data_IF_662840012438
#
_entry.id   IF_662840012438
#
_cell.length_a   1.000
_cell.length_b   1.000
_cell.length_c   1.000
_cell.angle_alpha   90.00
_cell.angle_beta   90.00
_cell.angle_gamma   90.00
#
_symmetry.space_group_name_H-M   'P 1'
#
loop_
_entity.id
_entity.type
_entity.pdbx_description
1 polymer ?
#
# COMPACT_ATOMS: atom_id res chain seq x y z
N UNK A 1 49.29 42.74 -23.34
CA UNK A 1 47.72 41.82 -23.00
C UNK A 1 48.01 40.05 -22.71
N UNK A 2 47.74 40.00 -21.28
CA UNK A 2 48.34 38.78 -20.90
C UNK A 2 47.13 37.67 -21.32
N UNK A 3 47.24 36.60 -21.99
CA UNK A 3 46.52 35.92 -22.97
C UNK A 3 45.96 34.91 -21.62
N UNK A 4 44.98 34.86 -21.06
CA UNK A 4 44.22 34.11 -19.98
C UNK A 4 43.72 31.96 -20.52
N UNK A 5 44.78 31.63 -19.49
CA UNK A 5 45.15 30.13 -19.94
C UNK A 5 43.62 29.43 -20.58
N UNK A 6 43.34 28.97 -21.58
CA UNK A 6 42.87 27.99 -21.69
C UNK A 6 41.69 27.26 -21.02
N UNK A 7 40.87 27.11 -20.36
CA UNK A 7 40.66 26.02 -19.41
C UNK A 7 40.24 25.19 -20.12
N UNK A 8 40.55 23.62 -19.56
CA UNK A 8 40.51 22.70 -20.60
C UNK A 8 38.96 22.06 -20.29
N UNK A 9 38.77 22.23 -22.37
CA UNK A 9 37.14 22.10 -22.32
C UNK A 9 36.24 20.88 -22.30
N UNK A 10 37.09 19.47 -22.07
CA UNK A 10 37.27 18.44 -21.54
C UNK A 10 37.00 18.17 -20.34
N UNK A 11 36.02 17.08 -19.87
CA UNK A 11 35.97 17.05 -18.39
C UNK A 11 35.24 15.53 -17.70
N UNK A 12 36.16 15.13 -16.85
CA UNK A 12 35.69 13.46 -16.55
C UNK A 12 34.35 13.25 -15.01
N UNK A 13 33.56 12.90 -15.63
CA UNK A 13 32.58 12.41 -14.38
C UNK A 13 32.14 10.88 -14.36
N UNK A 14 32.64 10.37 -13.13
CA UNK A 14 32.77 9.10 -12.96
C UNK A 14 33.24 7.76 -13.95
N UNK A 15 34.19 8.13 -14.75
CA UNK A 15 34.96 7.52 -15.78
C UNK A 15 34.45 8.22 -16.89
N UNK A 16 33.33 8.91 -17.64
CA UNK A 16 32.87 9.32 -18.98
C UNK A 16 33.36 10.45 -18.69
N UNK A 17 34.46 10.92 -20.33
CA UNK A 17 34.51 11.88 -20.42
C UNK A 17 33.68 12.79 -21.45
N UNK A 18 33.48 14.16 -21.01
CA UNK A 18 32.40 14.96 -21.57
C UNK A 18 33.09 16.68 -22.13
N UNK A 19 32.61 16.73 -23.08
CA UNK A 19 33.09 18.10 -23.29
C UNK A 19 32.33 19.25 -22.87
N UNK A 20 32.80 20.33 -22.19
CA UNK A 20 31.34 20.97 -21.73
C UNK A 20 31.28 21.90 -22.98
N UNK A 21 31.76 22.00 -23.86
CA UNK A 21 31.17 22.78 -25.26
C UNK A 21 30.24 21.93 -25.90
N UNK A 22 29.85 21.10 -25.78
CA UNK A 22 28.84 19.85 -26.39
C UNK A 22 27.37 20.92 -26.48
N UNK A 23 26.95 21.35 -27.36
CA UNK A 23 25.38 22.00 -27.56
C UNK A 23 24.48 21.76 -26.54
N UNK A 24 24.64 19.78 -26.43
CA UNK A 24 23.66 19.49 -25.56
C UNK A 24 23.72 19.82 -23.72
N UNK A 25 25.31 20.63 -23.75
CA UNK A 25 25.38 20.72 -22.25
C UNK A 25 24.63 22.98 -22.06
N UNK A 26 24.59 23.27 -22.97
CA UNK A 26 24.40 24.46 -23.21
C UNK A 26 23.53 24.77 -21.91
N UNK A 27 23.58 26.09 -21.59
CA UNK A 27 22.59 26.81 -20.75
C UNK A 27 22.38 25.64 -18.77
N UNK A 28 23.23 24.40 -19.00
CA UNK A 28 23.09 23.70 -18.06
C UNK A 28 24.05 23.83 -16.95
N UNK A 29 23.02 23.85 -15.85
CA UNK A 29 24.39 23.89 -14.64
C UNK A 29 25.07 22.45 -14.14
N UNK A 30 26.05 22.43 -13.82
CA UNK A 30 26.99 21.47 -13.55
C UNK A 30 25.95 20.26 -12.84
N UNK A 31 25.36 20.99 -12.00
CA UNK A 31 24.63 19.61 -11.54
C UNK A 31 23.76 19.01 -12.52
N UNK A 32 22.82 19.41 -13.17
CA UNK A 32 22.08 19.20 -14.61
C UNK A 32 23.38 17.99 -15.44
N UNK A 33 24.11 18.50 -15.69
CA UNK A 33 25.13 18.01 -17.02
C UNK A 33 25.24 16.81 -16.15
N UNK A 34 25.47 16.48 -15.47
CA UNK A 34 26.21 15.23 -14.38
C UNK A 34 25.15 14.70 -14.05
N UNK A 35 23.87 15.35 -13.77
CA UNK A 35 22.52 14.19 -13.90
C UNK A 35 22.37 13.53 -15.02
N UNK A 36 22.34 14.58 -16.35
CA UNK A 36 22.46 13.67 -17.47
C UNK A 36 23.06 12.77 -17.99
N UNK A 37 24.42 13.02 -17.84
CA UNK A 37 25.39 11.89 -17.71
C UNK A 37 24.80 10.58 -16.90
N UNK A 38 24.61 10.61 -15.97
CA UNK A 38 24.25 9.80 -14.99
C UNK A 38 23.08 8.34 -15.67
N UNK A 39 22.21 9.60 -15.92
CA UNK A 39 21.45 9.13 -16.61
C UNK A 39 21.23 8.20 -18.03
N UNK A 40 22.54 8.83 -18.90
CA UNK A 40 22.73 8.16 -20.29
C UNK A 40 23.54 6.92 -19.73
N UNK A 41 23.79 6.88 -18.87
CA UNK A 41 25.30 5.84 -18.19
C UNK A 41 24.13 4.73 -18.23
N UNK A 42 23.04 5.19 -17.21
CA UNK A 42 22.24 4.43 -16.53
C UNK A 42 21.07 3.82 -17.76
N UNK A 43 20.62 4.54 -18.84
CA UNK A 43 20.13 3.25 -19.72
C UNK A 43 20.94 2.78 -20.81
N UNK A 44 21.81 3.10 -21.30
CA UNK A 44 23.30 2.56 -21.97
C UNK A 44 23.24 1.15 -21.36
N UNK A 45 23.60 1.22 -20.04
CA UNK A 45 23.61 0.10 -18.94
C UNK A 45 22.50 -0.95 -18.58
N UNK A 46 21.18 -0.55 -19.37
CA UNK A 46 20.01 -1.23 -19.01
C UNK A 46 19.62 -2.69 -19.22
N UNK A 47 20.26 -2.56 -20.62
CA UNK A 47 20.05 -4.47 -20.63
C UNK A 47 21.21 -5.09 -20.22
N UNK A 48 22.47 -4.90 -19.63
CA UNK A 48 23.23 -5.17 -18.85
C UNK A 48 22.91 -5.08 -17.48
N UNK A 49 22.30 -4.57 -17.02
CA UNK A 49 21.70 -4.68 -15.86
C UNK A 49 20.19 -5.88 -15.46
N UNK A 50 19.52 -5.61 -16.49
CA UNK A 50 18.68 -6.69 -16.66
C UNK A 50 18.64 -8.02 -17.09
N UNK A 51 20.31 -8.20 -17.64
CA UNK A 51 21.06 -10.06 -18.05
C UNK A 51 20.93 -10.03 -16.85
N UNK A 52 22.22 -9.35 -15.82
CA UNK A 52 22.71 -9.70 -14.64
C UNK A 52 21.73 -9.78 -13.65
N UNK A 53 20.63 -9.07 -13.45
CA UNK A 53 19.35 -9.80 -13.11
C UNK A 53 18.68 -10.60 -13.34
N UNK A 54 18.47 -10.95 -14.62
CA UNK A 54 17.92 -12.55 -14.59
C UNK A 54 18.87 -13.03 -14.86
N UNK A 55 20.45 -13.37 -14.62
CA UNK A 55 21.39 -14.28 -14.22
C UNK A 55 20.94 -14.52 -12.74
N UNK A 56 21.06 -13.13 -12.01
CA UNK A 56 21.17 -13.60 -10.69
C UNK A 56 20.01 -14.30 -10.37
N UNK A 57 19.00 -13.99 -10.70
CA UNK A 57 17.68 -14.55 -10.22
C UNK A 57 17.94 -16.29 -10.72
N UNK A 58 18.36 -16.64 -11.61
CA UNK A 58 18.56 -18.03 -12.37
C UNK A 58 19.55 -18.71 -11.63
N UNK A 59 20.40 -17.94 -11.13
CA UNK A 59 21.89 -18.65 -9.97
C UNK A 59 20.86 -19.13 -9.24
N UNK A 60 20.28 -18.05 -8.38
CA UNK A 60 19.33 -18.06 -7.09
C UNK A 60 18.23 -19.21 -7.35
N UNK A 61 17.73 -19.18 -8.43
CA UNK A 61 16.70 -20.69 -8.52
C UNK A 61 17.15 -22.22 -8.98
N UNK A 62 18.64 -22.16 -9.31
CA UNK A 62 19.07 -23.70 -9.61
C UNK A 62 19.73 -23.80 -8.19
N UNK A 63 19.82 -22.80 -7.70
CA UNK A 63 20.83 -23.21 -5.55
C UNK A 63 19.70 -23.67 -4.88
N UNK A 64 18.38 -22.83 -5.30
CA UNK A 64 17.26 -23.29 -4.49
C UNK A 64 16.80 -24.78 -4.57
N UNK A 65 16.72 -24.92 -5.58
CA UNK A 65 16.51 -26.31 -6.79
C UNK A 65 17.60 -27.24 -6.27
N UNK A 66 18.33 -27.14 -5.88
CA UNK A 66 19.59 -27.84 -5.44
C UNK A 66 19.47 -27.98 -3.98
N UNK A 67 19.76 -26.92 -3.66
CA UNK A 67 18.84 -27.27 -1.97
C UNK A 67 17.64 -28.12 -1.46
N UNK A 68 16.90 -27.79 -2.26
CA UNK A 68 15.46 -28.61 -2.55
C UNK A 68 15.87 -30.43 -3.04
N UNK A 69 16.56 -30.75 -3.40
CA UNK A 69 17.15 -31.77 -3.95
C UNK A 69 17.90 -32.40 -2.88
N UNK A 70 18.87 -31.90 -2.45
CA UNK A 70 19.78 -31.94 -1.05
C UNK A 70 19.14 -32.21 0.47
N UNK A 71 17.49 -32.05 0.54
CA UNK A 71 17.20 -32.02 1.69
C UNK A 71 17.16 -31.11 2.66
N UNK A 72 18.05 -30.04 2.36
CA UNK A 72 18.08 -29.23 3.41
C UNK A 72 17.02 -27.69 3.68
N UNK A 73 16.05 -27.27 2.27
CA UNK A 73 15.13 -27.29 1.96
C UNK A 73 14.02 -28.06 1.97
N UNK A 74 12.87 -27.77 2.41
CA UNK A 74 11.60 -28.51 2.07
C UNK A 74 10.91 -27.92 1.50
N UNK A 75 10.33 -28.71 0.35
CA UNK A 75 9.89 -28.34 -0.85
C UNK A 75 8.53 -27.45 -0.17
N UNK A 76 8.32 -26.27 -0.72
CA UNK A 76 7.04 -25.47 -0.37
C UNK A 76 6.23 -26.26 -1.16
N UNK A 77 4.81 -26.80 -0.19
CA UNK A 77 3.45 -27.17 -0.72
C UNK A 77 2.64 -26.24 -1.18
N UNK A 78 2.24 -26.67 -2.64
CA UNK A 78 1.34 -26.53 -3.82
C UNK A 78 0.35 -25.70 -2.93
N UNK A 79 0.03 -24.26 -3.67
CA UNK A 79 -1.71 -23.54 -3.68
C UNK A 79 -2.42 -24.53 -3.39
N UNK A 80 -2.51 -25.75 -4.31
CA UNK A 80 -3.64 -26.73 -4.83
C UNK A 80 -3.57 -27.53 -2.93
N UNK A 81 -2.52 -28.01 -2.49
CA UNK A 81 -2.18 -28.72 -1.28
C UNK A 81 -2.83 -27.78 -0.08
N UNK A 82 -2.13 -26.49 -0.36
CA UNK A 82 -2.28 -25.79 0.95
C UNK A 82 -4.18 -25.37 0.89
N UNK A 83 -4.76 -25.08 -0.34
CA UNK A 83 -6.54 -25.18 -0.02
C UNK A 83 -6.86 -26.48 0.44
N UNK A 84 -6.44 -27.46 0.20
CA UNK A 84 -7.13 -28.57 0.69
C UNK A 84 -6.86 -29.25 2.02
N UNK A 85 -5.60 -28.44 2.92
CA UNK A 85 -5.22 -28.49 3.88
C UNK A 85 -6.02 -27.25 4.86
N UNK A 86 -6.90 -26.36 4.49
CA UNK A 86 -7.24 -25.63 4.85
C UNK A 86 -8.39 -25.80 5.50
N UNK A 87 -8.27 -25.22 6.67
CA UNK A 87 -10.08 -25.24 7.65
C UNK A 87 -10.33 -23.98 7.67
N UNK A 88 -12.00 -24.38 7.44
CA UNK A 88 -13.06 -23.23 7.35
C UNK A 88 -13.32 -23.05 8.87
N UNK A 89 -13.05 -21.75 9.41
CA UNK A 89 -13.22 -21.22 11.19
C UNK A 89 -14.42 -21.25 10.83
N UNK A 90 -15.03 -21.06 12.08
CA UNK A 90 -16.18 -20.15 12.40
C UNK A 90 -16.46 -18.60 12.19
N UNK A 91 -15.46 -17.89 12.04
CA UNK A 91 -15.21 -16.42 12.02
C UNK A 91 -15.43 -16.24 10.50
N UNK A 92 -17.04 -15.02 10.12
CA UNK A 92 -17.08 -14.65 9.06
C UNK A 92 -16.61 -13.10 8.31
N UNK A 93 -16.06 -13.32 7.44
CA UNK A 93 -15.86 -12.21 6.73
C UNK A 93 -16.10 -11.29 5.51
N UNK A 94 -16.85 -10.39 5.76
CA UNK A 94 -17.89 -9.93 5.18
C UNK A 94 -17.06 -8.54 3.95
N UNK A 95 -17.46 -8.38 2.98
CA UNK A 95 -17.01 -7.50 2.26
C UNK A 95 -18.05 -6.78 1.69
N UNK A 96 -18.04 -5.48 2.45
CA UNK A 96 -19.37 -4.89 1.97
C UNK A 96 -18.89 -4.13 0.85
N UNK A 97 -19.27 -4.53 -0.66
CA UNK A 97 -19.06 -3.63 -1.97
C UNK A 97 -19.99 -3.03 -2.63
N UNK A 98 -21.15 -2.26 -1.49
CA UNK A 98 -21.68 -0.86 -1.96
C UNK A 98 -21.52 0.12 -1.69
N UNK A 99 -20.31 0.34 -2.54
CA UNK A 99 -19.44 1.88 -2.18
C UNK A 99 -19.17 1.95 -4.17
N UNK A 100 -19.38 1.38 -4.81
CA UNK A 100 -18.85 1.30 -6.34
C UNK A 100 -19.11 2.63 -6.87
N UNK A 101 -20.46 3.54 -6.57
CA UNK A 101 -20.74 5.29 -6.73
C UNK A 101 -19.32 6.13 -5.99
N UNK A 102 -18.48 5.81 -5.39
CA UNK A 102 -18.10 6.98 -4.61
C UNK A 102 -16.07 6.32 -5.46
N UNK A 103 -15.97 5.13 -5.83
CA UNK A 103 -14.78 5.33 -7.02
C UNK A 103 -14.98 5.24 -8.27
N UNK A 104 -13.34 5.79 -8.39
CA UNK A 104 -12.79 5.92 -9.88
C UNK A 104 -13.16 4.56 -10.69
N UNK A 105 -12.62 4.83 -12.02
CA UNK A 105 -12.82 3.35 -12.93
C UNK A 105 -11.28 3.08 -12.66
N UNK A 106 -9.93 3.82 -12.09
CA UNK A 106 -8.37 3.20 -11.55
C UNK A 106 -9.28 2.78 -10.33
N UNK A 107 -9.67 3.11 -9.50
CA UNK A 107 -9.89 2.57 -8.14
C UNK A 107 -10.82 1.48 -7.91
N UNK A 108 -11.72 1.23 -8.88
CA UNK A 108 -12.24 -0.01 -8.83
C UNK A 108 -11.34 -1.08 -9.91
N UNK A 109 -10.28 -0.92 -10.48
CA UNK A 109 -9.80 -2.13 -11.17
C UNK A 109 -8.17 -1.93 -10.20
N UNK A 110 -7.97 -1.47 -9.24
CA UNK A 110 -7.62 -1.65 -8.05
C UNK A 110 -8.12 -2.65 -7.14
N UNK A 111 -9.59 -2.50 -6.91
CA UNK A 111 -10.25 -2.86 -6.10
C UNK A 111 -10.35 -4.22 -6.05
N UNK A 112 -10.82 -4.42 -7.52
CA UNK A 112 -10.88 -5.64 -8.18
C UNK A 112 -9.22 -7.00 -8.26
N UNK A 113 -8.08 -6.03 -8.07
CA UNK A 113 -7.11 -6.96 -7.57
C UNK A 113 -7.06 -7.08 -6.64
N UNK A 114 -7.56 -6.33 -5.43
CA UNK A 114 -7.68 -6.38 -3.81
C UNK A 114 -8.69 -7.48 -3.68
N UNK A 115 -9.50 -7.76 -4.28
CA UNK A 115 -10.58 -8.76 -3.86
C UNK A 115 -10.00 -9.87 -4.30
N UNK A 116 -9.33 -9.73 -5.63
CA UNK A 116 -8.58 -11.40 -5.69
C UNK A 116 -7.43 -11.58 -5.13
N UNK A 117 -6.57 -10.93 -4.59
CA UNK A 117 -5.82 -11.22 -3.35
C UNK A 117 -6.43 -11.86 -2.24
N UNK A 118 -7.60 -11.29 -1.67
CA UNK A 118 -8.37 -11.26 -0.41
C UNK A 118 -8.81 -12.87 -1.12
N UNK A 119 -9.34 -13.12 -2.09
CA UNK A 119 -9.77 -14.58 -2.05
C UNK A 119 -8.81 -15.67 -2.42
N UNK A 120 -7.66 -14.96 -2.94
CA UNK A 120 -6.22 -16.02 -3.30
C UNK A 120 -5.60 -16.70 -1.95
N UNK A 121 -5.59 -15.33 -1.05
CA UNK A 121 -5.23 -15.61 0.77
C UNK A 121 -5.95 -16.55 1.22
N UNK A 122 -6.88 -15.83 1.42
CA UNK A 122 -7.99 -16.63 2.64
C UNK A 122 -7.94 -18.50 1.93
N UNK A 123 -7.99 -18.84 0.37
CA UNK A 123 -8.20 -19.68 -0.06
C UNK A 123 -7.19 -21.05 0.32
N UNK A 124 -5.85 -20.46 0.93
CA UNK A 124 -4.84 -21.08 0.89
C UNK A 124 -4.03 -21.30 2.47
N UNK A 125 -5.33 -20.42 3.26
CA UNK A 125 -4.73 -20.00 4.71
C UNK A 125 -4.98 -21.68 5.84
N UNK A 126 -4.08 -21.52 6.50
CA UNK A 126 -4.23 -22.99 7.28
C UNK A 126 -5.54 -22.72 8.44
N UNK A 127 -6.11 -21.23 8.93
CA UNK A 127 -7.22 -21.27 8.80
C UNK A 127 -8.15 -20.12 8.23
N UNK A 128 -8.84 -21.14 7.35
CA UNK A 128 -9.80 -19.97 6.67
C UNK A 128 -10.96 -19.24 7.07
N UNK A 129 -11.28 -17.90 6.43
CA UNK A 129 -12.54 -17.23 6.96
C UNK A 129 -13.60 -17.72 6.18
N UNK A 130 -14.91 -17.37 6.43
CA UNK A 130 -16.06 -17.57 5.61
C UNK A 130 -16.19 -16.24 5.17
N UNK A 131 -15.87 -16.38 3.82
CA UNK A 131 -15.73 -14.90 2.79
C UNK A 131 -17.32 -15.07 2.02
N UNK A 132 -17.73 -14.02 2.74
CA UNK A 132 -18.65 -13.24 1.81
C UNK A 132 -18.97 -11.70 1.12
N UNK A 133 -19.59 -11.83 -0.23
CA UNK A 133 -19.65 -10.37 -0.77
C UNK A 133 -20.87 -9.91 -0.76
N UNK A 134 -21.13 -8.45 -0.41
CA UNK A 134 -22.32 -8.20 -0.15
C UNK A 134 -22.71 -6.98 -0.87
N UNK A 135 -24.04 -6.24 -0.89
CA UNK A 135 -24.26 -5.23 -1.60
C UNK A 135 -23.27 -5.44 -3.12
N UNK A 136 -23.34 -6.55 -3.94
CA UNK A 136 -22.38 -6.80 -4.99
C UNK A 136 -23.76 -6.07 -6.23
N UNK A 137 -23.13 -4.95 -6.80
CA UNK A 137 -23.41 -4.63 -7.94
C UNK A 137 -23.22 -4.82 -9.05
N UNK A 138 -24.06 -4.86 -9.89
CA UNK A 138 -23.58 -4.72 -11.59
C UNK A 138 -22.48 -3.81 -12.03
N UNK A 139 -22.29 -3.01 -11.84
CA UNK A 139 -20.75 -2.09 -11.87
C UNK A 139 -19.85 -2.94 -11.70
N UNK A 140 -19.61 -3.49 -10.05
CA UNK A 140 -18.49 -4.19 -9.51
C UNK A 140 -18.32 -5.60 -10.96
N UNK A 141 -19.49 -6.16 -10.77
CA UNK A 141 -19.88 -7.45 -11.26
C UNK A 141 -19.30 -7.57 -13.40
N UNK A 142 -19.60 -6.32 -13.92
CA UNK A 142 -18.87 -6.32 -15.01
C UNK A 142 -17.12 -5.92 -15.04
N UNK A 143 -16.77 -5.62 -14.17
CA UNK A 143 -15.14 -5.18 -14.11
C UNK A 143 -14.54 -6.75 -13.83
N UNK A 144 -15.37 -7.40 -12.87
CA UNK A 144 -14.87 -8.67 -12.37
C UNK A 144 -14.92 -9.84 -13.54
N UNK A 145 -16.25 -9.59 -14.75
CA UNK A 145 -16.04 -10.50 -15.87
C UNK A 145 -14.88 -10.46 -16.60
N UNK A 146 -14.81 -8.65 -16.90
CA UNK A 146 -13.56 -8.34 -17.30
C UNK A 146 -12.46 -8.61 -17.02
N UNK A 147 -12.00 -8.36 -15.95
CA UNK A 147 -10.61 -8.27 -15.55
C UNK A 147 -10.13 -9.00 -14.63
N UNK A 148 -11.01 -10.31 -13.97
CA UNK A 148 -10.80 -11.01 -13.35
C UNK A 148 -11.64 -12.12 -13.54
N UNK A 149 -12.10 -13.03 -14.65
CA UNK A 149 -12.98 -13.99 -15.07
C UNK A 149 -13.46 -15.09 -14.33
N UNK A 150 -12.10 -15.57 -13.21
CA UNK A 150 -11.70 -16.76 -12.71
C UNK A 150 -12.80 -16.35 -11.41
N UNK A 151 -13.43 -15.43 -11.13
CA UNK A 151 -14.33 -14.74 -9.79
C UNK A 151 -15.45 -15.99 -10.22
N UNK A 152 -15.96 -16.26 -10.80
CA UNK A 152 -17.13 -17.29 -11.54
C UNK A 152 -16.83 -18.33 -10.06
N UNK A 153 -15.75 -18.80 -10.08
CA UNK A 153 -15.39 -20.33 -9.47
C UNK A 153 -15.13 -20.01 -8.19
N UNK A 154 -15.60 -18.75 -7.59
CA UNK A 154 -15.40 -18.77 -6.37
C UNK A 154 -16.51 -19.25 -5.47
N UNK A 155 -17.49 -19.41 -6.08
CA UNK A 155 -19.14 -19.70 -5.48
C UNK A 155 -18.61 -20.96 -5.47
N UNK A 156 -18.32 -21.87 -6.07
CA UNK A 156 -17.65 -23.28 -6.57
C UNK A 156 -16.69 -23.84 -5.10
N UNK A 157 -16.21 -22.97 -4.41
CA UNK A 157 -15.28 -22.89 -3.24
C UNK A 157 -15.83 -22.19 -1.95
N UNK A 158 -17.62 -22.27 -2.02
CA UNK A 158 -18.04 -21.74 -1.05
C UNK A 158 -17.87 -20.49 -0.44
N UNK A 159 -17.98 -19.18 -1.45
CA UNK A 159 -17.45 -18.34 -1.13
C UNK A 159 -19.18 -17.41 -1.28
N UNK A 160 -19.73 -17.39 -0.56
CA UNK A 160 -20.96 -16.43 -0.88
C UNK A 160 -21.23 -14.93 -1.50
N UNK A 161 -21.40 -14.49 -2.84
CA UNK A 161 -21.64 -13.56 -3.06
C UNK A 161 -23.27 -13.15 -3.08
N UNK A 162 -23.64 -12.31 -2.57
CA UNK A 162 -25.16 -11.84 -3.04
C UNK A 162 -25.32 -10.24 -2.64
N UNK A 163 -26.49 -9.65 -3.86
CA UNK A 163 -26.65 -8.52 -4.03
C UNK A 163 -27.48 -7.61 -2.53
N UNK A 164 -28.09 -8.77 -2.07
CA UNK A 164 -28.61 -8.13 -0.71
C UNK A 164 -27.26 -7.59 0.14
N UNK A 165 -28.04 -6.75 1.17
CA UNK A 165 -27.44 -6.32 2.21
C UNK A 165 -26.90 -6.67 3.23
N UNK A 166 -25.39 -6.63 3.72
CA UNK A 166 -25.05 -7.76 5.06
C UNK A 166 -26.07 -7.57 6.26
N UNK A 167 -26.74 -6.48 6.29
CA UNK A 167 -27.96 -6.28 7.31
C UNK A 167 -29.29 -7.30 7.06
N UNK A 168 -29.41 -8.26 5.64
CA UNK A 168 -30.63 -8.85 5.27
C UNK A 168 -30.51 -10.44 5.55
N UNK A 169 -28.47 -10.59 5.79
CA UNK A 169 -28.27 -11.96 5.63
C UNK A 169 -27.96 -12.46 6.99
N UNK A 170 -27.29 -11.71 7.67
CA UNK A 170 -26.70 -12.30 8.69
C UNK A 170 -27.64 -11.26 10.32
N UNK A 171 -27.73 -12.13 11.32
CA UNK A 171 -27.99 -11.46 12.55
C UNK A 171 -27.11 -10.05 13.17
N UNK A 172 -28.01 -9.05 13.28
CA UNK A 172 -27.22 -7.43 13.86
C UNK A 172 -26.26 -8.28 14.80
N UNK A 173 -26.44 -8.45 16.14
CA UNK A 173 -25.46 -8.94 16.85
C UNK A 173 -24.44 -9.99 16.74
N UNK A 174 -24.50 -10.75 15.65
CA UNK A 174 -22.98 -10.97 15.01
C UNK A 174 -22.29 -10.24 14.27
N UNK A 175 -22.42 -9.06 13.95
CA UNK A 175 -21.91 -7.99 12.64
C UNK A 175 -21.15 -7.16 13.86
N UNK A 176 -19.84 -7.28 13.25
CA UNK A 176 -18.90 -6.42 13.49
C UNK A 176 -18.09 -5.56 12.62
N UNK A 177 -18.54 -4.13 12.61
CA UNK A 177 -17.82 -3.13 11.03
C UNK A 177 -16.12 -2.33 11.49
N UNK A 178 -15.47 -3.38 10.52
CA UNK A 178 -14.30 -3.08 11.23
C UNK A 178 -13.65 -1.64 10.32
N UNK A 179 -13.30 -0.56 11.49
CA UNK A 179 -13.44 0.73 10.80
C UNK A 179 -11.94 1.50 11.33
N UNK A 180 -11.23 1.92 10.81
CA UNK A 180 -10.01 2.80 11.35
C UNK A 180 -10.19 3.60 12.18
N UNK A 181 -11.50 4.64 12.18
CA UNK A 181 -11.88 5.50 12.88
C UNK A 181 -12.90 5.27 14.43
N UNK A 182 -12.86 4.15 14.29
CA UNK A 182 -13.34 3.62 15.23
C UNK A 182 -12.72 3.73 16.80
N UNK A 183 -13.57 3.91 17.33
CA UNK A 183 -13.18 4.48 19.03
C UNK A 183 -13.16 2.79 19.85
N UNK A 184 -13.51 1.86 19.52
CA UNK A 184 -13.39 0.10 20.25
C UNK A 184 -11.87 -0.05 19.63
N UNK A 185 -11.09 -0.57 19.87
CA UNK A 185 -9.98 -1.55 19.89
C UNK A 185 -10.22 -2.97 19.79
N UNK A 186 -10.10 -3.75 18.70
CA UNK A 186 -10.78 -5.33 18.58
C UNK A 186 -9.63 -5.81 19.30
N UNK A 187 -9.73 -7.28 20.31
CA UNK A 187 -8.59 -7.63 20.99
C UNK A 187 -8.68 -9.23 20.66
N UNK A 188 -10.20 -9.80 19.86
CA UNK A 188 -9.27 -10.92 19.26
C UNK A 188 -11.21 -11.26 18.34
N UNK A 189 -10.43 -12.08 17.46
CA UNK A 189 -11.63 -12.72 16.82
C UNK A 189 -12.35 -13.33 17.42
N UNK A 190 -13.74 -13.38 17.25
CA UNK A 190 -14.55 -14.58 18.18
C UNK A 190 -15.64 -15.16 17.15
N UNK A 191 -15.43 -16.75 17.57
CA UNK A 191 -16.25 -17.50 16.56
C UNK A 191 -17.44 -17.17 16.57
N UNK A 192 -18.28 -17.61 15.72
CA UNK A 192 -20.08 -16.62 15.17
C UNK A 192 -19.65 -15.43 14.84
N UNK A 193 -19.28 -14.83 15.09
CA UNK A 193 -19.16 -12.91 14.84
C UNK A 193 -18.41 -12.98 13.34
N UNK A 194 -19.26 -12.33 12.91
CA UNK A 194 -19.30 -11.76 11.24
C UNK A 194 -18.37 -10.22 11.35
N UNK A 195 -17.10 -10.18 10.49
CA UNK A 195 -16.64 -9.01 10.68
C UNK A 195 -16.52 -8.69 9.04
N UNK A 196 -17.01 -7.36 9.42
CA UNK A 196 -17.29 -6.56 7.88
C UNK A 196 -15.86 -5.14 7.61
N UNK A 197 -15.73 -5.59 6.50
CA UNK A 197 -14.54 -4.47 5.99
C UNK A 197 -15.24 -3.96 4.74
N UNK A 198 -15.51 -2.58 4.51
CA UNK A 198 -15.66 -1.53 3.77
C UNK A 198 -15.01 -2.12 2.21
N UNK A 199 -15.57 -2.43 1.06
CA UNK A 199 -15.25 -2.71 0.05
C UNK A 199 -15.06 -1.54 -0.94
N UNK A 200 -14.20 -0.84 -0.12
CA UNK A 200 -13.86 0.81 -0.77
C UNK A 200 -12.03 1.11 -1.37
N UNK A 201 -11.50 1.66 -2.17
CA UNK A 201 -10.26 1.95 -2.56
C UNK A 201 -10.82 3.76 -2.99
N UNK A 202 -10.29 4.42 -1.84
CA UNK A 202 -10.42 5.95 -1.93
C UNK A 202 -9.20 6.50 -1.46
N UNK A 203 -8.17 5.71 -0.90
CA UNK A 203 -6.80 6.28 0.00
C UNK A 203 -7.56 7.12 0.95
N UNK A 204 -8.29 6.52 1.88
CA UNK A 204 -8.82 7.66 2.66
C UNK A 204 -9.28 9.11 2.75
N UNK A 205 -9.69 9.53 1.11
CA UNK A 205 -10.15 10.61 1.01
C UNK A 205 -12.21 10.39 1.73
N UNK A 206 -12.87 9.55 1.91
CA UNK A 206 -13.93 9.88 3.27
C UNK A 206 -13.53 9.14 4.63
N UNK A 207 -13.42 9.71 5.00
CA UNK A 207 -13.05 9.87 6.49
C UNK A 207 -14.24 9.49 6.76
N UNK A 208 -14.61 8.33 8.04
CA UNK A 208 -15.68 7.92 8.70
C UNK A 208 -16.93 6.95 8.05
N UNK A 209 -16.51 6.83 6.46
CA UNK A 209 -17.54 6.43 6.19
C UNK A 209 -17.87 5.10 6.26
N UNK A 210 -16.88 4.34 6.36
CA UNK A 210 -17.44 3.20 7.19
C UNK A 210 -17.77 3.31 8.27
N UNK A 211 -17.83 3.66 9.33
CA UNK A 211 -17.56 4.18 11.05
C UNK A 211 -19.36 4.89 11.10
N UNK A 212 -19.90 6.15 10.02
CA UNK A 212 -21.23 6.51 10.03
C UNK A 212 -22.04 5.45 9.50
N UNK A 213 -21.75 4.63 8.54
CA UNK A 213 -22.80 3.86 8.06
C UNK A 213 -22.82 2.83 9.09
N UNK A 214 -22.07 2.23 9.76
CA UNK A 214 -22.78 1.23 10.96
C UNK A 214 -22.76 1.78 12.43
N UNK A 215 -22.61 3.12 12.82
CA UNK A 215 -23.56 3.87 13.72
C UNK A 215 -24.86 3.78 13.17
N UNK A 216 -24.81 4.43 12.27
CA UNK A 216 -26.66 4.99 11.65
C UNK A 216 -27.61 3.39 11.53
N UNK A 217 -26.71 2.31 11.55
CA UNK A 217 -27.73 0.70 11.55
C UNK A 217 -27.10 0.05 12.92
N UNK A 218 -26.69 1.18 13.48
CA UNK A 218 -26.17 0.33 14.95
C UNK A 218 -25.67 -0.68 15.03
N UNK A 219 -24.58 -0.80 14.43
CA UNK A 219 -23.72 -2.32 14.57
C UNK A 219 -22.35 -2.03 15.24
N UNK A 220 -22.08 -3.07 16.07
CA UNK A 220 -21.20 -2.67 16.42
C UNK A 220 -19.51 -2.63 15.68
N UNK A 221 -18.30 -1.10 16.37
CA UNK A 221 -18.00 -0.59 15.15
C UNK A 221 -16.35 -1.28 16.25
N UNK A 222 -15.15 -1.76 15.53
CA UNK A 222 -14.14 -1.80 15.75
C UNK A 222 -13.11 -1.22 15.02
N UNK A 223 -11.81 -1.06 15.56
CA UNK A 223 -10.75 -0.56 14.88
C UNK A 223 -9.40 -1.55 14.97
N UNK A 224 -8.26 -2.04 14.02
CA UNK A 224 -7.61 -3.09 14.70
C UNK A 224 -6.02 -2.23 15.35
N UNK A 225 -5.92 -3.18 16.35
CA UNK A 225 -4.97 -2.83 17.04
C UNK A 225 -3.67 -2.30 16.76
N UNK A 226 -3.56 -1.82 15.62
CA UNK A 226 -1.82 -1.38 14.85
C UNK A 226 -1.67 -0.61 15.47
N UNK A 227 -1.88 0.29 16.34
CA UNK A 227 -1.59 1.58 17.19
C UNK A 227 -0.80 1.33 18.91
N UNK A 228 -0.88 0.10 18.59
CA UNK A 228 -0.45 -0.27 20.03
C UNK A 228 1.09 -1.01 20.11
N UNK A 229 0.73 -1.87 18.42
CA UNK A 229 2.49 -2.41 17.95
C UNK A 229 3.14 -1.84 17.18
N UNK A 230 2.32 -0.79 16.44
CA UNK A 230 3.44 -0.06 15.28
C UNK A 230 3.20 1.37 15.26
N UNK A 231 4.28 1.91 15.34
CA UNK A 231 4.32 3.71 15.28
C UNK A 231 5.05 3.54 13.93
N UNK A 232 4.35 3.81 12.58
CA UNK A 232 4.20 4.17 11.59
C UNK A 232 3.86 5.76 11.43
N UNK A 233 5.30 6.42 9.91
CA UNK A 233 5.05 7.43 9.54
C UNK A 233 4.43 7.38 8.52
N UNK A 234 3.96 6.23 8.23
CA UNK A 234 2.54 6.51 7.28
C UNK A 234 1.46 5.99 7.93
N UNK A 235 -0.02 6.27 7.07
CA UNK A 235 -1.26 6.36 7.55
C UNK A 235 -1.80 5.35 7.95
N UNK A 236 -2.80 4.97 9.53
CA UNK A 236 -3.03 4.01 9.81
C UNK A 236 -4.32 2.81 9.24
N UNK A 237 -4.68 3.85 7.87
CA UNK A 237 -5.64 2.89 7.28
C UNK A 237 -5.01 1.79 5.91
N UNK A 238 -5.78 0.74 5.93
CA UNK A 238 -5.28 -0.71 5.53
C UNK A 238 -5.88 -0.68 4.24
N UNK A 239 -5.57 -1.66 3.18
CA UNK A 239 -6.30 -2.31 2.12
C UNK A 239 -7.50 -3.34 2.87
N UNK A 240 -8.19 -3.20 1.81
CA UNK A 240 -8.80 -4.93 1.95
C UNK A 240 -8.27 -5.89 2.41
N UNK A 241 -7.06 -6.10 1.36
CA UNK A 241 -6.99 -7.43 0.91
C UNK A 241 -5.79 -7.46 2.22
N UNK A 242 -5.06 -6.44 2.89
CA UNK A 242 -4.53 -6.47 4.19
C UNK A 242 -5.07 -6.87 5.39
N UNK A 243 -6.58 -5.68 5.67
CA UNK A 243 -6.92 -6.18 6.78
C UNK A 243 -7.10 -7.76 6.54
N UNK A 244 -7.85 -8.46 5.52
CA UNK A 244 -8.26 -10.07 5.83
C UNK A 244 -6.68 -10.50 5.56
N UNK A 245 -5.32 -10.05 4.80
CA UNK A 245 -4.12 -11.34 5.66
C UNK A 245 -4.22 -11.04 6.67
N UNK A 246 -3.95 -9.70 8.00
CA UNK A 246 -4.17 -9.58 9.12
C UNK A 246 -4.58 -10.69 9.56
N UNK A 247 -6.20 -10.96 9.44
CA UNK A 247 -7.19 -11.54 10.43
C UNK A 247 -6.48 -13.07 10.04
N UNK A 248 -6.31 -13.48 8.90
CA UNK A 248 -6.13 -14.75 8.45
C UNK A 248 -4.86 -15.32 9.49
N UNK A 249 -3.80 -14.01 9.81
CA UNK A 249 -2.04 -14.54 10.40
C UNK A 249 -3.13 -14.48 11.88
N UNK A 250 -3.70 -13.50 12.44
CA UNK A 250 -4.10 -13.42 13.63
C UNK A 250 -5.24 -14.87 14.17
N UNK A 251 -5.63 -15.32 13.18
CA UNK A 251 -6.23 -16.63 13.25
C UNK A 251 -5.43 -17.93 13.25
N UNK A 252 -3.98 -17.79 12.74
CA UNK A 252 -2.66 -18.62 13.03
C UNK A 252 -2.26 -18.59 14.12
N UNK A 253 -2.05 -17.51 14.66
CA UNK A 253 -0.80 -17.09 15.46
C UNK A 253 -1.87 -16.32 17.18
N UNK A 254 -2.72 -16.51 16.83
CA UNK A 254 -3.50 -15.69 18.03
C UNK A 254 -2.65 -14.15 18.59
N UNK A 255 -2.10 -13.94 17.98
CA UNK A 255 -0.90 -12.85 18.25
C UNK A 255 -1.04 -11.26 17.15
N UNK A 256 -1.52 -10.25 17.46
CA UNK A 256 -1.57 -9.25 16.70
C UNK A 256 -0.14 -8.61 16.33
N UNK A 257 1.18 -8.73 17.41
CA UNK A 257 2.15 -7.82 17.04
C UNK A 257 2.87 -8.77 15.78
N UNK A 258 2.63 -10.44 15.54
CA UNK A 258 3.11 -11.15 14.94
C UNK A 258 2.36 -11.03 13.61
N UNK A 259 0.91 -11.01 13.64
CA UNK A 259 -0.09 -10.86 12.61
C UNK A 259 0.68 -9.98 11.71
N UNK A 260 0.64 -8.57 12.14
CA UNK A 260 1.21 -7.30 11.21
C UNK A 260 2.36 -7.52 10.97
N UNK A 261 3.32 -7.72 11.53
CA UNK A 261 4.94 -8.23 10.90
C UNK A 261 4.97 -8.89 9.89
N UNK A 262 4.30 -9.98 9.85
CA UNK A 262 4.25 -11.04 8.34
C UNK A 262 3.42 -10.45 7.44
N UNK A 263 2.62 -9.54 7.79
CA UNK A 263 1.78 -8.98 6.24
C UNK A 263 2.07 -7.68 6.16
N UNK A 264 2.52 -6.53 6.58
CA UNK A 264 3.29 -5.62 6.56
C UNK A 264 4.13 -5.40 5.87
N UNK A 265 4.59 -5.02 4.70
CA UNK A 265 5.60 -5.51 4.09
C UNK A 265 6.78 -4.30 4.73
N UNK A 266 7.73 -5.08 4.92
CA UNK A 266 9.30 -4.75 5.39
C UNK A 266 9.47 -3.06 5.40
N UNK A 267 9.51 -2.60 4.07
CA UNK A 267 9.43 -1.25 3.44
C UNK A 267 8.81 -0.02 4.24
N UNK A 268 7.43 -0.82 4.87
CA UNK A 268 6.44 0.12 5.94
C UNK A 268 7.01 -0.20 7.35
N UNK A 269 8.14 -0.98 7.36
CA UNK A 269 8.55 -1.07 8.92
C UNK A 269 10.30 -0.34 9.36
N UNK A 270 10.81 0.38 8.17
CA UNK A 270 11.60 1.06 8.15
C UNK A 270 10.95 2.19 9.35
N UNK A 271 10.10 2.61 8.95
CA UNK A 271 9.33 3.63 10.27
C UNK A 271 9.07 3.27 11.22
N UNK A 272 9.25 2.22 11.79
CA UNK A 272 8.35 1.41 12.90
C UNK A 272 8.75 1.39 14.04
N UNK A 273 8.97 2.04 15.34
CA UNK A 273 9.47 1.33 16.79
C UNK A 273 8.14 0.89 17.18
N UNK A 274 8.84 -0.31 17.08
CA UNK A 274 7.81 -1.44 18.28
C UNK A 274 7.86 -0.49 19.49
N UNK A 275 6.63 -0.63 20.09
CA UNK A 275 6.33 0.13 21.13
C UNK A 275 6.00 -1.00 22.27
N UNK A 276 7.35 -1.23 23.08
CA UNK A 276 7.70 -1.86 24.45
C UNK A 276 6.78 -2.00 25.10
N UNK A 277 5.59 -2.76 25.66
CA UNK A 277 4.52 -3.14 26.87
C UNK A 277 5.15 -2.85 27.86
N UNK A 278 5.02 -1.33 28.60
CA UNK A 278 5.50 -1.33 29.85
C UNK A 278 4.03 -2.04 30.79
N UNK A 279 4.65 -3.26 31.48
CA UNK A 279 4.04 -3.80 32.43
C UNK A 279 3.96 -2.58 33.32
N UNK A 280 2.72 -2.37 33.68
CA UNK A 280 2.18 -1.33 34.72
C UNK A 280 1.50 -2.59 35.77
N UNK A 281 2.38 -2.68 36.58
CA UNK A 281 2.33 -3.35 38.09
C UNK A 281 3.23 -3.52 39.27
N UNK A 282 2.87 -2.76 39.89
CA UNK A 282 3.24 -2.63 41.35
C UNK A 282 4.43 -2.87 41.98
N UNK A 283 4.83 -2.28 43.38
CA UNK A 283 6.10 -2.36 43.84
C UNK A 283 6.45 -3.76 45.08
N UNK A 284 7.71 -3.72 45.09
CA UNK A 284 8.01 -4.90 46.41
C UNK A 284 8.06 -6.42 46.06
N UNK A 285 8.78 -7.17 45.89
CA UNK A 285 9.98 -7.18 46.98
C UNK A 285 11.56 -7.53 46.76
N UNK A 286 12.36 -7.23 47.56
CA UNK A 286 13.94 -7.30 46.91
C UNK A 286 14.48 -8.89 46.63
N UNK A 287 15.92 -9.04 46.38
CA UNK A 287 16.79 -9.57 46.48
C UNK A 287 17.22 -10.84 45.51
N UNK A 288 17.88 -10.28 44.97
CA UNK A 288 19.60 -10.91 44.81
C UNK A 288 19.63 -12.37 43.64
N UNK A 289 19.86 -12.48 42.07
CA UNK A 289 21.60 -13.10 42.06
C UNK A 289 21.56 -12.95 40.78
N UNK A 290 22.73 -12.20 40.71
CA UNK A 290 23.58 -11.55 39.37
C UNK A 290 24.43 -13.36 39.10
N UNK A 291 23.58 -13.23 37.48
CA UNK A 291 24.69 -14.02 36.73
C UNK A 291 24.29 -13.25 35.45
N UNK A 292 25.79 -13.07 34.77
CA UNK A 292 25.94 -12.45 33.39
C UNK A 292 25.52 -13.11 32.65
N UNK A 293 24.59 -12.30 31.44
CA UNK A 293 24.56 -12.81 30.57
C UNK A 293 24.44 -11.63 29.21
N UNK A 294 25.57 -11.36 28.50
CA UNK A 294 26.21 -11.28 26.92
C UNK A 294 25.20 -10.09 26.66
N UNK A 295 26.32 -8.68 26.73
CA UNK A 295 25.75 -7.89 25.47
C UNK A 295 24.95 -8.07 24.44
N UNK A 296 23.84 -7.30 24.15
CA UNK A 296 23.08 -7.61 22.84
C UNK A 296 24.13 -6.82 21.75
N UNK A 297 24.54 -7.48 20.71
CA UNK A 297 25.10 -7.57 19.68
C UNK A 297 24.62 -5.91 18.71
N UNK A 298 25.32 -4.93 18.82
CA UNK A 298 24.88 -3.76 18.22
C UNK A 298 25.18 -3.97 16.75
N UNK A 299 23.90 -3.75 15.75
CA UNK A 299 23.57 -4.02 14.68
C UNK A 299 23.24 -2.94 13.77
N UNK A 300 24.57 -2.51 13.05
CA UNK A 300 24.77 -1.49 12.07
C UNK A 300 23.97 -2.13 10.84
N UNK A 301 23.00 -0.96 10.82
CA UNK A 301 22.42 -0.69 9.35
C UNK A 301 23.05 -0.22 8.55
N UNK A 302 23.17 -1.07 7.36
CA UNK A 302 23.03 -0.38 5.76
C UNK A 302 22.52 -1.04 4.63
N UNK A 303 22.85 0.33 4.00
CA UNK A 303 21.94 -0.10 2.29
C UNK A 303 22.43 -1.45 2.06
N UNK A 304 22.21 -1.50 0.37
CA UNK A 304 22.79 -3.05 -0.28
C UNK A 304 23.76 -3.00 -0.78
N UNK A 305 24.57 -2.04 -0.79
CA UNK A 305 25.76 -1.68 -1.08
C UNK A 305 26.45 -1.50 0.07
N UNK A 306 25.86 -2.15 1.23
CA UNK A 306 27.24 -1.76 2.65
C UNK A 306 27.69 0.02 3.49
N UNK A 307 26.45 0.16 3.16
CA UNK A 307 27.16 1.98 3.41
C UNK A 307 26.23 2.31 4.96
N UNK A 308 26.43 3.04 5.65
CA UNK A 308 26.17 3.18 6.73
C UNK A 308 24.66 4.67 6.61
N UNK A 309 23.83 4.46 7.14
CA UNK A 309 22.63 6.21 6.36
C UNK A 309 23.50 7.01 6.45
N UNK A 310 23.75 7.87 5.74
CA UNK A 310 24.22 9.51 5.42
C UNK A 310 22.69 10.27 6.15
N UNK A 311 23.37 10.68 7.17
CA UNK A 311 22.48 11.80 7.47
C UNK A 311 22.75 12.84 6.94
N UNK A 312 21.05 13.27 6.68
CA UNK A 312 20.21 13.88 5.24
C UNK A 312 20.62 15.49 5.83
N UNK A 313 21.82 16.19 5.21
CA UNK A 313 21.90 17.51 5.80
C UNK A 313 21.49 18.69 4.35
N UNK A 314 20.16 18.46 4.68
CA UNK A 314 19.40 19.54 4.34
C UNK A 314 19.66 21.12 5.15
N UNK A 315 20.37 22.12 4.41
CA UNK A 315 20.48 23.63 5.40
C UNK A 315 19.01 23.80 5.47
N UNK A 316 19.18 24.58 6.91
CA UNK A 316 18.04 25.11 6.96
C UNK A 316 17.71 26.93 7.18
N UNK A 317 17.18 26.70 5.70
CA UNK A 317 16.58 27.37 4.85
C UNK A 317 15.27 27.29 3.98
N UNK A 318 14.49 27.63 4.67
CA UNK A 318 13.57 28.07 3.99
C UNK A 318 12.26 27.07 5.11
N UNK A 319 11.78 28.23 6.04
CA UNK A 319 10.91 27.93 6.77
C UNK A 319 10.19 29.17 6.26
N UNK A 320 8.98 28.89 5.66
CA UNK A 320 7.88 29.89 5.37
C UNK A 320 7.46 30.56 6.99
N UNK A 321 7.04 31.95 7.18
CA UNK A 321 6.79 32.67 8.57
C UNK A 321 5.58 32.19 8.44
N UNK A 322 4.80 32.01 10.03
CA UNK A 322 3.80 31.45 10.50
C UNK A 322 2.75 32.66 10.01
N UNK A 323 1.49 32.16 10.11
CA UNK A 323 0.52 32.84 9.51
C UNK A 323 -0.04 33.78 11.33
N UNK A 324 -0.15 34.98 10.35
CA UNK A 324 -0.65 36.17 11.42
C UNK A 324 -1.83 35.89 12.16
N UNK A 325 -2.24 36.00 13.06
CA UNK A 325 -3.56 35.77 13.96
C UNK A 325 -4.53 36.93 13.39
N UNK A 326 -6.05 36.77 13.48
CA UNK A 326 -6.60 37.13 13.24
C UNK A 326 -7.23 38.88 13.97
N UNK A 327 -7.22 39.85 13.15
CA UNK A 327 -8.03 41.27 13.66
C UNK A 327 -9.64 40.72 13.69
N UNK A 328 -10.51 41.15 14.53
CA UNK A 328 -11.26 41.48 14.70
C UNK A 328 -12.65 42.14 13.39
N UNK A 329 -13.39 41.90 12.96
CA UNK A 329 -13.94 43.12 12.29
C UNK A 329 -15.21 44.10 12.64
N UNK A 330 -14.61 44.94 12.82
CA UNK A 330 -15.64 46.08 12.88
C UNK A 330 -16.48 46.77 11.11
N UNK A 331 -17.44 46.80 11.00
CA UNK A 331 -18.16 47.36 9.88
C UNK A 331 -18.97 48.67 10.15
N UNK A 332 -20.11 49.26 9.44
CA UNK A 332 -19.40 49.61 8.19
C UNK A 332 -19.66 50.95 8.18
N UNK A 333 -19.72 51.38 6.33
CA UNK A 333 -20.61 52.79 5.72
C UNK A 333 -20.31 53.09 4.52
N UNK A 334 -21.11 52.54 3.57
CA UNK A 334 -21.75 53.24 2.50
C UNK A 334 -21.06 53.65 0.69
N UNK A 335 -21.58 53.11 -0.09
CA UNK A 335 -21.89 53.58 -1.18
C UNK A 335 -20.48 54.30 -1.93
N UNK A 336 -20.84 53.28 -3.86
CA UNK A 336 -21.34 53.88 -4.47
C UNK A 336 -21.02 52.55 -6.02
N UNK A 337 -21.77 52.40 -6.56
CA UNK A 337 -22.32 52.11 -8.47
C UNK A 337 -20.81 51.86 -9.05
N UNK A 338 -20.74 50.80 -9.20
CA UNK A 338 -20.42 50.70 -10.64
C UNK A 338 -20.92 48.70 -11.45
N UNK A 339 -21.72 49.06 -12.64
CA UNK A 339 -21.66 47.40 -13.08
C UNK A 339 -21.28 47.63 -14.60
N UNK A 340 -20.29 46.76 -15.15
CA UNK A 340 -20.41 46.03 -16.59
C UNK A 340 -20.96 45.34 -16.64
N UNK A 341 -20.95 44.35 -17.75
CA UNK A 341 -22.32 43.82 -18.61
C UNK A 341 -21.82 42.47 -19.10
N UNK A 342 -22.85 41.47 -19.36
CA UNK A 342 -22.65 40.29 -19.38
C UNK A 342 -22.48 40.56 -21.45
N UNK A 343 -21.41 39.91 -21.57
CA UNK A 343 -21.42 39.29 -23.12
C UNK A 343 -20.43 38.04 -23.56
N UNK A 344 -20.37 37.85 -24.10
CA UNK A 344 -19.14 36.72 -24.82
C UNK A 344 -18.94 35.35 -24.05
N UNK A 345 -19.53 34.37 -24.29
CA UNK A 345 -19.47 32.87 -24.17
C UNK A 345 -18.42 32.80 -25.54
N UNK A 346 -17.01 32.43 -25.11
CA UNK A 346 -16.79 31.69 -26.21
C UNK A 346 -16.68 30.25 -26.20
N UNK A 347 -16.95 29.39 -26.91
CA UNK A 347 -16.79 28.19 -27.33
C UNK A 347 -15.21 27.27 -27.00
N UNK A 348 -14.84 25.93 -26.59
CA UNK A 348 -13.57 25.59 -26.60
C UNK A 348 -13.39 25.07 -27.79
N UNK A 349 -11.88 25.24 -27.56
CA UNK A 349 -11.45 24.82 -29.09
C UNK A 349 -11.46 23.04 -29.37
N UNK A 350 -11.45 23.11 -31.10
CA UNK A 350 -11.83 21.15 -31.35
C UNK A 350 -10.90 20.82 -31.06
N UNK A 351 -11.28 19.65 -30.26
CA UNK A 351 -10.90 18.06 -30.36
C UNK A 351 -9.43 17.78 -31.36
N UNK A 352 -8.45 17.24 -30.75
CA UNK A 352 -7.68 16.23 -31.55
C UNK A 352 -8.58 15.57 -32.11
N UNK A 353 -8.41 14.90 -33.04
CA UNK A 353 -8.99 13.40 -33.76
C UNK A 353 -8.02 12.71 -33.93
N UNK A 354 -7.55 12.09 -32.83
CA UNK A 354 -7.11 10.82 -33.07
C UNK A 354 -7.66 9.58 -34.40
N UNK A 355 -6.80 9.82 -35.47
CA UNK A 355 -6.84 8.85 -37.00
C UNK A 355 -5.90 7.48 -36.43
N UNK A 356 -5.80 6.94 -35.74
CA UNK A 356 -5.11 5.51 -35.84
C UNK A 356 -6.37 4.26 -35.73
N UNK A 357 -7.22 4.16 -36.47
CA UNK A 357 -7.56 2.90 -36.81
C UNK A 357 -6.07 2.42 -37.78
N UNK A 358 -5.93 0.88 -37.59
CA UNK A 358 -5.82 -0.08 -38.82
C UNK A 358 -4.77 -1.00 -38.22
N UNK A 359 -5.24 -1.92 -37.90
CA UNK A 359 -4.88 -3.67 -37.89
C UNK A 359 -5.94 -4.39 -37.85
N UNK A 360 -6.33 -5.40 -38.73
CA UNK A 360 -6.79 -6.41 -38.68
C UNK A 360 -5.25 -7.82 -38.57
N UNK A 361 -6.33 -8.51 -37.62
CA UNK A 361 -5.94 -10.06 -37.32
C UNK A 361 -6.64 -10.91 -38.17
N UNK A 362 -5.90 -11.52 -39.51
CA UNK A 362 -6.42 -12.51 -39.96
C UNK A 362 -5.98 -14.15 -39.36
N UNK A 363 -7.13 -14.76 -39.34
CA UNK A 363 -6.94 -15.94 -38.84
C UNK A 363 -6.25 -17.04 -40.31
N UNK A 364 -5.21 -16.92 -39.46
CA UNK A 364 -4.35 -18.57 -40.29
C UNK A 364 -5.33 -20.04 -40.44
N UNK A 365 -5.37 -20.51 -41.19
CA UNK A 365 -6.47 -21.67 -41.26
C UNK A 365 -5.75 -22.62 -40.60
#
# INVERSE_FOLDING_TARGET
>A
MDSKPIKPTIRNFQGIEYDISDPKFEGLSKRAIKRLLRDEQWDANKEERKSSLREKVRVKRLEKRKQMREGIIERPLTKKKLAYLSEVTNVGLVVDCGFSDLMTEKEHLSYVKQLGYTYGKNKVASKAMKLTLTSFDDALKGILDQKLPTWQQWKERKVSINTESYMDIFDKDSLVYLSADSDNVIERLEEGKNYIIGGIVDKNRYKNLCQDKATKQGIQTARLPIGNYLQMASRKVLTVNQVCEIMLKWLELEDWQQAFMETIPGRKLKDVTLIEKKNIGNPHTDEITNQELGHPSEFTIVDMNGRPPQQSTYPATYAPPPPSSPQTPAQPNTQNFYRPPESSIEPPPPSYQDHSKDYHVQQIQ
#
